data_IF_276995850689
#
_entry.id   IF_276995850689
#
_cell.length_a   1.000
_cell.length_b   1.000
_cell.length_c   1.000
_cell.angle_alpha   90.00
_cell.angle_beta   90.00
_cell.angle_gamma   90.00
#
_symmetry.space_group_name_H-M   'P 1'
#
loop_
_entity.id
_entity.type
_entity.pdbx_description
1 polymer ?
#
# COMPACT_ATOMS: atom_id res chain seq x y z
N UNK A 1 -15.83 7.58 22.69
CA UNK A 1 -16.45 7.35 21.45
C UNK A 1 -16.61 5.62 21.10
N UNK A 2 -17.34 5.17 20.44
CA UNK A 2 -17.06 3.88 20.26
C UNK A 2 -16.04 3.42 19.19
N UNK A 3 -15.69 2.27 19.40
CA UNK A 3 -14.35 1.48 18.84
C UNK A 3 -14.65 1.38 17.58
N UNK A 4 -14.02 1.57 16.15
CA UNK A 4 -14.43 1.36 15.09
C UNK A 4 -13.89 -0.15 14.98
N UNK A 5 -14.94 -1.09 14.33
CA UNK A 5 -14.82 -2.09 14.29
C UNK A 5 -14.10 -2.40 13.26
N UNK A 6 -13.03 -3.20 12.73
CA UNK A 6 -12.51 -3.70 11.86
C UNK A 6 -12.12 -4.86 11.60
N UNK A 7 -12.63 -5.18 9.95
CA UNK A 7 -12.88 -6.56 10.05
C UNK A 7 -11.01 -7.21 9.30
N UNK A 8 -10.60 -8.02 9.04
CA UNK A 8 -9.50 -8.21 8.11
C UNK A 8 -9.67 -9.71 7.09
N UNK A 9 -9.15 -9.21 6.02
CA UNK A 9 -9.06 -10.60 4.91
C UNK A 9 -8.19 -10.74 5.38
N UNK A 10 -7.76 -11.96 5.09
CA UNK A 10 -6.56 -12.75 4.75
C UNK A 10 -5.35 -12.79 5.90
N UNK A 11 -6.50 -12.90 7.52
CA UNK A 11 -6.20 -13.21 8.74
C UNK A 11 -4.84 -13.68 8.86
N UNK A 12 -5.20 -14.65 8.37
CA UNK A 12 -4.11 -16.24 8.27
C UNK A 12 -2.17 -15.48 7.81
N UNK A 13 -2.77 -14.71 6.56
CA UNK A 13 -1.54 -14.58 6.13
C UNK A 13 -0.74 -13.38 7.27
N UNK A 14 1.02 -13.34 6.31
CA UNK A 14 1.52 -12.14 7.25
C UNK A 14 1.20 -11.09 7.09
N UNK A 15 0.61 -10.44 6.36
CA UNK A 15 -0.16 -8.74 6.59
C UNK A 15 -1.12 -9.13 7.03
N UNK A 16 -2.37 -9.80 7.30
CA UNK A 16 -3.54 -10.28 8.19
C UNK A 16 -2.98 -10.33 10.00
N UNK A 17 -1.91 -11.07 9.99
CA UNK A 17 -1.55 -10.78 11.11
C UNK A 17 -0.80 -9.43 12.01
N UNK A 18 0.08 -8.56 10.44
CA UNK A 18 0.60 -7.65 11.34
C UNK A 18 -0.74 -6.73 11.57
N UNK A 19 -1.71 -6.81 10.58
CA UNK A 19 -2.89 -5.84 10.70
C UNK A 19 -4.13 -6.53 11.85
N UNK A 20 -4.33 -8.02 12.17
CA UNK A 20 -4.89 -8.00 13.34
C UNK A 20 -3.93 -7.95 15.12
N UNK A 21 -2.90 -7.45 14.75
CA UNK A 21 -1.63 -7.04 15.63
C UNK A 21 -1.97 -5.48 15.99
N UNK A 22 -1.63 -4.70 15.15
CA UNK A 22 -2.45 -3.15 14.91
C UNK A 22 -3.66 -3.08 15.38
N UNK A 23 -4.81 -3.61 14.98
CA UNK A 23 -5.98 -3.53 15.66
C UNK A 23 -5.64 -3.52 17.32
N UNK A 24 -5.61 -4.70 17.53
CA UNK A 24 -5.25 -5.23 18.96
C UNK A 24 -4.90 -4.31 19.54
N UNK A 25 -3.71 -3.48 19.40
CA UNK A 25 -3.06 -2.89 19.93
C UNK A 25 -3.78 -1.30 19.92
N UNK A 26 -4.80 -1.14 18.85
CA UNK A 26 -5.07 0.16 19.13
C UNK A 26 -6.11 0.82 19.89
N UNK A 27 -6.18 1.77 20.88
CA UNK A 27 -7.23 2.42 21.82
C UNK A 27 -8.75 2.71 21.80
N UNK A 28 -8.58 2.66 19.72
CA UNK A 28 -9.92 2.90 19.44
C UNK A 28 -10.58 2.20 18.04
N UNK A 29 -9.61 1.03 18.42
CA UNK A 29 -10.14 0.20 17.30
C UNK A 29 -10.66 -1.23 17.75
N UNK A 30 -11.23 -2.00 17.32
CA UNK A 30 -11.68 -2.76 17.69
C UNK A 30 -11.84 -4.66 16.85
N UNK A 31 -11.02 -5.15 16.92
CA UNK A 31 -11.35 -6.54 15.65
C UNK A 31 -12.85 -6.96 15.76
N UNK A 32 -13.65 -7.11 14.92
CA UNK A 32 -15.23 -7.56 14.43
C UNK A 32 -14.77 -8.53 13.52
N UNK A 33 -13.88 -8.44 12.65
CA UNK A 33 -14.29 -10.40 12.07
C UNK A 33 -12.53 -10.57 11.33
N UNK A 34 -12.27 -11.62 10.99
CA UNK A 34 -11.30 -12.31 10.33
C UNK A 34 -11.88 -13.03 9.40
N UNK A 35 -11.50 -12.71 7.91
CA UNK A 35 -11.94 -13.73 6.74
C UNK A 35 -10.39 -14.53 6.30
N UNK A 36 -10.54 -15.37 5.86
CA UNK A 36 -9.59 -16.31 5.02
C UNK A 36 -10.26 -16.72 3.87
N UNK A 37 -9.25 -17.34 2.70
CA UNK A 37 -9.78 -18.66 1.84
C UNK A 37 -10.74 -19.61 2.75
N UNK A 38 -11.39 -20.16 1.49
CA UNK A 38 -12.28 -21.51 2.10
C UNK A 38 -10.83 -23.13 1.57
N UNK A 39 -10.51 -23.03 2.70
CA UNK A 39 -9.66 -24.88 2.71
C UNK A 39 -8.34 -24.03 3.34
N UNK A 40 -8.36 -22.59 4.27
CA UNK A 40 -7.41 -22.08 4.71
C UNK A 40 -7.79 -22.95 6.37
N UNK A 41 -6.22 -23.63 6.81
CA UNK A 41 -6.60 -24.52 8.11
C UNK A 41 -6.29 -23.59 9.45
N UNK A 42 -6.05 -22.59 9.15
CA UNK A 42 -6.68 -21.32 9.98
C UNK A 42 -8.30 -21.01 10.14
N UNK A 43 -9.15 -21.87 9.47
CA UNK A 43 -10.42 -21.41 9.74
C UNK A 43 -10.93 -22.08 10.94
N UNK A 44 -11.64 -21.26 11.50
CA UNK A 44 -12.33 -21.91 12.94
C UNK A 44 -11.34 -21.67 14.14
N UNK A 45 -10.10 -21.14 13.98
CA UNK A 45 -9.61 -20.63 15.02
C UNK A 45 -9.58 -19.59 15.48
N UNK A 46 -8.96 -18.87 16.64
CA UNK A 46 -9.08 -17.34 17.14
C UNK A 46 -8.06 -16.28 16.11
N UNK A 47 -8.56 -15.32 15.72
CA UNK A 47 -7.84 -14.57 14.76
C UNK A 47 -6.88 -13.90 15.58
N UNK A 48 -6.56 -13.83 17.25
CA UNK A 48 -5.73 -13.53 18.15
C UNK A 48 -4.44 -14.72 18.39
N UNK A 49 -5.18 -15.86 18.14
CA UNK A 49 -4.47 -17.25 19.00
C UNK A 49 -3.02 -17.46 18.71
N UNK A 50 -2.26 -16.43 17.10
CA UNK A 50 -0.82 -16.29 17.11
C UNK A 50 -0.37 -15.31 18.43
N UNK A 51 -1.12 -14.75 18.74
CA UNK A 51 -0.24 -13.22 19.75
C UNK A 51 -0.79 -14.17 21.21
N UNK A 52 -0.83 -15.55 21.02
CA UNK A 52 -1.52 -15.99 22.34
C UNK A 52 -2.56 -15.33 23.20
N UNK A 53 -3.42 -14.68 22.36
CA UNK A 53 -4.79 -13.70 22.79
C UNK A 53 -5.92 -14.89 22.10
N UNK A 54 -6.83 -14.63 23.15
CA UNK A 54 -8.26 -14.73 22.52
C UNK A 54 -9.05 -13.58 22.40
N UNK A 55 -9.21 -13.61 21.11
CA UNK A 55 -10.30 -12.32 20.72
C UNK A 55 -11.61 -12.19 20.68
N UNK A 56 -12.43 -13.67 20.86
CA UNK A 56 -13.66 -14.06 20.30
C UNK A 56 -13.76 -14.31 19.12
N UNK A 57 -12.99 -13.93 18.11
CA UNK A 57 -13.45 -13.47 16.93
C UNK A 57 -12.43 -14.82 15.69
N UNK A 58 -13.68 -16.08 15.78
CA UNK A 58 -12.87 -16.78 14.74
C UNK A 58 -12.94 -16.41 13.12
N UNK A 59 -11.65 -17.22 12.68
CA UNK A 59 -11.45 -16.84 11.35
C UNK A 59 -12.33 -17.70 10.32
N UNK A 60 -12.91 -17.12 9.34
CA UNK A 60 -14.11 -17.35 8.66
C UNK A 60 -13.65 -17.70 7.54
N UNK A 61 -14.45 -18.49 6.33
CA UNK A 61 -14.45 -18.06 4.86
C UNK A 61 -16.07 -17.58 4.69
N UNK A 62 -16.88 -17.44 4.93
CA UNK A 62 -18.11 -16.84 5.03
C UNK A 62 -18.15 -15.77 5.16
N UNK A 63 -18.17 -14.79 4.31
CA UNK A 63 -17.74 -13.28 3.68
C UNK A 63 -18.87 -12.41 4.78
N UNK A 64 -20.25 -13.23 4.58
CA UNK A 64 -21.41 -12.85 5.52
C UNK A 64 -20.93 -12.24 6.93
N UNK A 65 -20.55 -13.24 7.73
CA UNK A 65 -20.48 -13.86 8.94
C UNK A 65 -19.40 -12.97 9.50
N UNK A 66 -18.32 -13.04 8.80
CA UNK A 66 -16.77 -12.35 8.75
C UNK A 66 -16.75 -10.83 8.60
N UNK A 67 -18.28 -10.17 8.21
CA UNK A 67 -18.25 -8.94 7.95
C UNK A 67 -19.48 -8.48 8.93
N UNK A 68 -20.16 -9.04 9.16
CA UNK A 68 -21.05 -9.02 10.50
C UNK A 68 -20.77 -7.88 11.71
N UNK A 69 -21.13 -6.51 11.59
CA UNK A 69 -20.78 -5.51 12.81
C UNK A 69 -19.72 -5.07 12.71
N UNK A 70 -19.03 -5.25 11.15
CA UNK A 70 -17.90 -4.20 11.37
C UNK A 70 -18.33 -2.88 10.64
N UNK A 71 -17.35 -1.48 10.80
CA UNK A 71 -17.52 -0.83 9.88
C UNK A 71 -16.92 -0.83 8.76
N UNK A 72 -15.32 -1.08 9.15
CA UNK A 72 -14.25 -0.90 7.81
C UNK A 72 -13.94 -2.44 7.86
N UNK A 73 -13.80 -2.96 6.20
CA UNK A 73 -12.66 -3.99 6.04
C UNK A 73 -11.14 -3.36 5.60
N UNK A 74 -10.19 -4.19 6.30
CA UNK A 74 -9.03 -4.06 5.71
C UNK A 74 -8.54 -5.26 4.70
N UNK A 75 -8.30 -5.25 3.67
CA UNK A 75 -7.98 -6.23 2.49
C UNK A 75 -6.64 -6.25 1.58
N UNK A 76 -5.43 -7.16 1.97
CA UNK A 76 -4.59 -6.92 1.46
C UNK A 76 -4.06 -8.36 0.82
N UNK A 77 -5.12 -8.92 0.27
CA UNK A 77 -5.83 -10.35 -0.62
C UNK A 77 -4.89 -10.51 -1.96
N UNK A 78 -6.09 -11.12 -2.85
CA UNK A 78 -5.75 -10.70 -3.90
C UNK A 78 -7.11 -10.03 -5.16
N UNK A 79 -6.59 -9.52 -6.09
CA UNK A 79 -7.76 -8.85 -6.82
C UNK A 79 -9.11 -10.11 -7.01
N UNK A 80 -9.14 -10.96 -6.99
CA UNK A 80 -10.46 -11.89 -7.09
C UNK A 80 -11.13 -11.70 -5.70
N UNK A 81 -10.36 -12.20 -4.62
CA UNK A 81 -10.55 -12.07 -3.65
C UNK A 81 -11.60 -10.59 -3.02
N UNK A 82 -10.41 -9.38 -3.44
CA UNK A 82 -11.33 -8.26 -2.78
C UNK A 82 -12.39 -8.17 -3.92
N UNK A 83 -12.65 -8.27 -4.95
CA UNK A 83 -13.47 -8.63 -5.69
C UNK A 83 -15.09 -8.78 -4.97
N UNK A 84 -14.51 -10.24 -4.76
CA UNK A 84 -15.78 -10.71 -3.82
C UNK A 84 -16.13 -10.27 -2.23
N UNK A 85 -15.08 -9.61 -1.68
CA UNK A 85 -15.04 -9.31 -0.38
C UNK A 85 -16.19 -7.72 -0.60
N UNK A 86 -15.58 -6.80 -1.46
CA UNK A 86 -15.89 -5.79 -1.66
C UNK A 86 -17.59 -5.74 -2.56
N UNK A 87 -18.32 -6.95 -3.13
CA UNK A 87 -19.52 -6.93 -3.19
C UNK A 87 -20.27 -7.74 -1.97
N UNK A 88 -19.65 -8.42 -0.94
CA UNK A 88 -20.46 -8.77 0.54
C UNK A 88 -20.45 -7.08 1.56
N UNK A 89 -18.83 -6.33 1.09
CA UNK A 89 -19.39 -5.04 2.19
C UNK A 89 -20.43 -3.68 1.14
N UNK A 90 -20.55 -4.16 0.10
CA UNK A 90 -21.19 -2.95 -0.41
C UNK A 90 -23.05 -3.69 -0.01
N UNK A 91 -23.35 -5.19 0.11
CA UNK A 91 -24.39 -5.33 0.62
C UNK A 91 -24.71 -5.16 2.18
N UNK A 92 -23.74 -5.22 2.62
CA UNK A 92 -23.81 -4.55 3.94
C UNK A 92 -23.34 -3.51 4.81
N UNK A 93 -22.97 -2.46 3.32
CA UNK A 93 -22.53 -1.38 4.01
C UNK A 93 -21.48 -1.27 4.86
N UNK A 94 -20.84 -1.98 4.92
CA UNK A 94 -19.29 -2.16 5.11
C UNK A 94 -18.00 -1.28 4.74
N UNK A 95 -16.91 -0.07 4.48
CA UNK A 95 -16.54 0.11 4.18
C UNK A 95 -15.25 -0.37 3.90
N UNK A 96 -14.08 -0.01 2.49
CA UNK A 96 -13.17 -0.90 3.00
C UNK A 96 -11.84 0.15 3.05
N UNK A 97 -10.40 -0.70 3.22
CA UNK A 97 -8.91 0.07 2.91
C UNK A 97 -8.71 -1.19 1.94
N UNK A 98 -8.07 -1.09 0.98
CA UNK A 98 -8.00 -2.06 -0.11
C UNK A 98 -6.11 -1.80 -0.44
N UNK A 99 -5.43 -2.71 0.01
CA UNK A 99 -3.93 -2.64 0.11
C UNK A 99 -3.59 -3.69 -1.13
N UNK A 100 -4.41 -4.44 -1.87
CA UNK A 100 -4.36 -5.59 -2.80
C UNK A 100 -3.56 -4.53 -4.20
N UNK A 101 -2.77 -5.57 -4.72
CA UNK A 101 -2.55 -4.51 -5.96
C UNK A 101 -2.85 -5.87 -7.27
N UNK A 102 -2.40 -5.42 -8.56
CA UNK A 102 -1.93 -6.34 -9.31
C UNK A 102 -3.81 -6.01 -10.32
N UNK A 103 -4.36 -5.16 -10.04
CA UNK A 103 -5.65 -5.18 -10.95
C UNK A 103 -5.47 -5.06 -12.23
N UNK A 104 -6.54 -5.61 -12.93
CA UNK A 104 -6.81 -4.84 -14.38
C UNK A 104 -7.62 -4.25 -14.41
N UNK A 105 -7.78 -3.31 -15.51
CA UNK A 105 -9.04 -1.92 -15.62
C UNK A 105 -10.18 -2.98 -15.43
N UNK A 106 -10.70 -3.96 -15.97
CA UNK A 106 -12.15 -4.25 -15.27
C UNK A 106 -12.33 -4.63 -13.99
N UNK A 107 -11.00 -4.71 -13.30
CA UNK A 107 -11.22 -4.83 -11.65
C UNK A 107 -11.48 -3.28 -11.43
N UNK A 108 -10.51 -2.87 -11.71
CA UNK A 108 -11.03 -0.91 -11.28
C UNK A 108 -12.18 -0.59 -11.54
N UNK A 109 -12.98 -0.80 -12.89
CA UNK A 109 -14.09 -0.48 -12.97
C UNK A 109 -15.22 -0.85 -11.92
N UNK A 110 -14.89 -2.27 -11.46
CA UNK A 110 -16.08 -3.03 -10.66
C UNK A 110 -15.37 -2.00 -9.26
N UNK A 111 -14.27 -1.81 -9.31
CA UNK A 111 -14.03 -0.68 -7.81
C UNK A 111 -14.59 0.59 -7.67
N UNK A 112 -14.32 0.90 -8.54
CA UNK A 112 -15.14 2.42 -8.92
C UNK A 112 -16.76 2.44 -8.93
N UNK A 113 -17.19 1.02 -9.80
CA UNK A 113 -19.21 1.13 -9.53
C UNK A 113 -19.71 1.03 -7.55
N UNK A 114 -18.49 0.34 -7.17
CA UNK A 114 -18.81 -0.22 -5.15
C UNK A 114 -18.40 1.04 -5.00
N UNK A 115 -17.57 1.68 -5.26
CA UNK A 115 -17.04 3.62 -4.41
C UNK A 115 -18.39 4.18 -4.73
N UNK A 116 -19.54 4.13 -5.55
CA UNK A 116 -20.65 4.81 -5.54
C UNK A 116 -21.14 4.47 -4.66
N UNK A 117 -20.80 3.29 -3.60
CA UNK A 117 -22.09 2.81 -2.81
C UNK A 117 -21.62 2.75 -1.20
N UNK A 118 -20.65 2.48 -1.21
CA UNK A 118 -19.54 2.79 -0.06
C UNK A 118 -18.36 3.69 0.09
N UNK A 119 -17.73 3.47 0.88
CA UNK A 119 -16.75 4.15 0.91
C UNK A 119 -15.47 3.58 0.83
N UNK A 120 -14.45 3.60 -0.22
CA UNK A 120 -13.33 3.43 -0.40
C UNK A 120 -11.69 3.53 -0.48
N UNK A 121 -10.80 3.57 0.22
CA UNK A 121 -9.58 3.63 0.11
C UNK A 121 -8.91 2.51 -0.67
N UNK A 122 -8.52 2.67 -1.56
CA UNK A 122 -7.33 1.84 -2.25
C UNK A 122 -5.92 2.41 -3.00
N UNK A 123 -5.12 2.13 -2.03
CA UNK A 123 -3.95 3.03 -2.56
C UNK A 123 -3.13 1.04 -2.99
N UNK A 124 -2.12 1.16 -3.55
CA UNK A 124 -0.66 -0.03 -3.72
C UNK A 124 0.29 0.14 -2.58
N UNK A 125 0.32 1.18 -2.07
CA UNK A 125 1.29 1.00 -0.56
C UNK A 125 0.39 1.91 0.11
N UNK A 126 0.22 1.59 1.30
CA UNK A 126 -0.72 1.68 2.63
C UNK A 126 0.58 2.64 3.75
N UNK A 127 1.61 2.69 3.43
CA UNK A 127 3.03 3.51 4.03
C UNK A 127 2.33 5.06 3.80
N UNK A 128 2.28 5.62 5.24
CA UNK A 128 2.14 7.21 5.15
C UNK A 128 3.75 8.04 5.05
N UNK A 129 4.71 6.97 5.24
CA UNK A 129 5.92 7.71 5.14
C UNK A 129 6.36 7.56 3.16
N UNK A 130 6.05 6.25 2.22
CA UNK A 130 6.14 6.46 1.34
C UNK A 130 5.26 7.67 0.61
N UNK A 131 3.68 7.52 0.72
CA UNK A 131 3.02 8.72 0.06
C UNK A 131 3.47 9.78 0.46
N UNK A 132 3.72 10.18 1.93
CA UNK A 132 4.51 11.74 2.38
C UNK A 132 5.60 12.03 1.06
N UNK A 133 6.79 10.46 0.81
CA UNK A 133 7.61 10.87 -0.35
C UNK A 133 7.82 11.11 -1.42
N UNK A 134 6.34 10.61 -2.06
CA UNK A 134 6.06 10.46 -3.11
C UNK A 134 5.57 12.04 -3.49
N UNK A 135 5.08 12.97 -2.33
CA UNK A 135 4.81 14.26 -2.72
C UNK A 135 5.62 14.90 -3.17
N UNK A 136 6.84 14.43 -1.81
CA UNK A 136 7.70 15.64 -1.43
C UNK A 136 8.60 15.24 -2.96
N UNK A 137 8.69 14.15 -3.65
CA UNK A 137 9.40 14.02 -5.07
C UNK A 137 8.76 14.74 -6.03
N UNK A 138 7.58 14.88 -6.23
CA UNK A 138 6.46 15.64 -6.96
C UNK A 138 7.38 16.95 -6.90
N UNK A 139 6.87 17.71 -5.67
CA UNK A 139 7.33 18.92 -5.26
C UNK A 139 8.63 19.13 -6.03
N UNK A 140 9.91 18.06 -5.27
CA UNK A 140 10.93 18.54 -5.90
C UNK A 140 11.70 18.31 -7.11
N UNK A 141 11.10 17.70 -7.91
CA UNK A 141 11.45 17.31 -9.22
C UNK A 141 10.39 18.45 -10.36
N UNK A 142 9.49 19.38 -10.12
CA UNK A 142 9.29 20.37 -10.45
C UNK A 142 9.88 21.59 -9.86
N UNK A 143 10.28 21.58 -8.89
CA UNK A 143 11.19 22.85 -8.43
C UNK A 143 12.61 23.00 -8.42
N UNK A 144 13.20 21.59 -8.94
CA UNK A 144 14.67 21.72 -9.50
C UNK A 144 14.80 21.41 -11.01
N UNK A 145 14.23 21.47 -11.84
CA UNK A 145 13.76 21.45 -12.91
C UNK A 145 15.11 20.47 -13.73
N UNK A 146 15.44 21.07 -14.95
CA UNK A 146 16.51 20.22 -15.94
C UNK A 146 17.95 20.36 -15.36
N UNK A 147 18.55 21.24 -14.39
CA UNK A 147 19.16 20.96 -13.86
C UNK A 147 19.84 19.74 -13.04
N UNK A 148 19.00 18.82 -12.78
CA UNK A 148 19.44 18.56 -11.71
C UNK A 148 19.19 16.63 -12.58
N UNK A 149 20.03 15.61 -12.09
CA UNK A 149 19.99 14.24 -12.81
C UNK A 149 19.43 13.72 -11.86
N UNK A 150 18.09 12.95 -12.29
CA UNK A 150 17.29 11.62 -11.29
C UNK A 150 17.76 10.45 -11.10
N UNK A 151 18.07 10.21 -10.36
CA UNK A 151 18.24 8.29 -9.42
C UNK A 151 18.00 7.91 -8.89
N UNK A 152 16.83 6.96 -9.08
CA UNK A 152 16.07 5.81 -8.07
C UNK A 152 17.07 4.57 -7.26
N UNK A 153 17.28 4.82 -6.17
CA UNK A 153 17.93 3.45 -6.03
C UNK A 153 17.10 3.04 -4.67
N UNK A 154 17.09 1.76 -5.11
CA UNK A 154 16.08 0.80 -3.46
C UNK A 154 17.01 -0.03 -3.04
N UNK A 155 17.18 -0.92 -2.26
CA UNK A 155 17.27 -2.18 -1.92
C UNK A 155 16.15 -2.71 -1.01
N UNK A 156 16.16 -4.22 -0.78
CA UNK A 156 15.51 -5.37 -0.41
C UNK A 156 16.04 -6.48 0.01
N UNK A 157 15.82 -7.44 0.68
CA UNK A 157 15.74 -8.61 1.09
C UNK A 157 16.22 -9.42 0.00
N UNK A 158 17.25 -10.62 0.06
CA UNK A 158 17.77 -11.87 -0.60
C UNK A 158 16.21 -12.27 -1.39
N UNK A 159 15.16 -12.66 -1.15
CA UNK A 159 13.99 -13.52 -1.75
C UNK A 159 13.07 -12.16 -2.55
N UNK A 160 13.14 -11.21 -2.49
CA UNK A 160 12.46 -10.44 -3.59
C UNK A 160 12.75 -10.69 -5.10
N UNK A 161 11.78 -10.62 -6.08
CA UNK A 161 11.81 -11.44 -7.15
C UNK A 161 11.87 -10.03 -8.31
N UNK A 162 10.87 -9.16 -7.79
CA UNK A 162 10.86 -7.92 -8.51
C UNK A 162 12.13 -7.12 -9.02
N UNK A 163 12.67 -6.24 -9.67
CA UNK A 163 13.05 -5.29 -9.79
C UNK A 163 13.25 -4.43 -10.89
N UNK A 164 13.15 -2.89 -11.11
CA UNK A 164 13.33 -2.46 -9.68
C UNK A 164 11.59 -2.80 -9.08
N UNK A 165 11.56 -2.01 -7.64
CA UNK A 165 10.02 -2.53 -6.80
C UNK A 165 9.15 -1.73 -7.37
N UNK A 166 7.96 -2.27 -7.17
CA UNK A 166 6.79 -1.55 -7.26
C UNK A 166 7.10 -0.11 -6.77
N UNK A 167 7.37 -0.12 -5.48
CA UNK A 167 7.31 1.64 -4.87
C UNK A 167 8.48 1.94 -5.72
N UNK A 168 9.49 1.84 -5.77
CA UNK A 168 10.70 2.33 -6.72
C UNK A 168 10.02 3.11 -8.54
N UNK A 169 9.00 1.57 -8.99
CA UNK A 169 8.92 2.15 -10.10
C UNK A 169 7.86 3.25 -10.14
N UNK A 170 7.01 3.35 -8.93
CA UNK A 170 5.93 4.12 -8.66
C UNK A 170 6.47 5.77 -8.25
N UNK A 171 7.76 6.14 -7.88
CA UNK A 171 9.20 7.27 -7.34
C UNK A 171 9.22 7.21 -8.82
N UNK A 172 9.27 6.73 -10.22
CA UNK A 172 10.03 7.20 -10.85
C UNK A 172 8.63 7.49 -11.63
N UNK A 173 7.65 7.06 -11.93
CA UNK A 173 6.22 7.16 -12.65
C UNK A 173 5.81 8.95 -11.99
N UNK A 174 6.32 8.94 -10.45
CA UNK A 174 6.26 10.29 -10.06
C UNK A 174 6.83 11.88 -10.66
N UNK A 175 8.01 11.01 -10.65
CA UNK A 175 9.45 12.00 -11.07
C UNK A 175 9.12 12.64 -12.90
N UNK A 176 8.67 11.20 -13.39
CA UNK A 176 8.23 11.47 -14.84
C UNK A 176 7.44 12.15 -15.05
N UNK A 177 6.06 12.45 -14.17
CA UNK A 177 5.03 12.54 -14.46
C UNK A 177 5.62 14.08 -14.12
N UNK A 178 6.42 14.49 -13.09
CA UNK A 178 6.14 15.61 -12.49
C UNK A 178 7.37 16.57 -13.84
N UNK A 179 7.99 15.90 -14.42
CA UNK A 179 9.07 16.28 -15.46
C UNK A 179 8.22 16.16 -16.83
N UNK A 180 7.20 16.13 -17.05
CA UNK A 180 6.50 15.88 -18.81
C UNK A 180 6.64 14.93 -19.36
N UNK A 181 7.66 13.81 -18.79
CA UNK A 181 8.02 12.70 -19.86
C UNK A 181 7.67 11.26 -19.31
N UNK A 182 7.52 10.15 -20.24
CA UNK A 182 6.92 8.85 -20.21
C UNK A 182 8.40 8.23 -19.52
N UNK A 183 7.78 7.59 -18.58
CA UNK A 183 8.68 6.90 -17.60
C UNK A 183 9.46 5.52 -18.61
N UNK A 184 8.00 5.32 -19.53
CA UNK A 184 8.99 3.53 -20.57
C UNK A 184 9.66 3.99 -21.41
N UNK A 185 9.71 5.25 -21.99
CA UNK A 185 11.19 5.82 -22.51
C UNK A 185 12.27 6.43 -22.06
N UNK A 186 12.26 6.77 -20.91
CA UNK A 186 13.23 8.10 -20.10
C UNK A 186 13.79 6.71 -19.00
N UNK A 187 13.11 5.79 -18.58
CA UNK A 187 13.35 5.05 -17.59
C UNK A 187 14.65 4.05 -17.79
N UNK A 188 15.76 4.54 -16.97
CA UNK A 188 17.15 3.20 -17.59
C UNK A 188 17.37 2.86 -16.19
N UNK A 189 16.43 1.58 -16.47
CA UNK A 189 16.62 0.43 -14.93
C UNK A 189 17.80 -0.48 -14.90
N UNK A 190 18.39 -0.52 -15.65
CA UNK A 190 19.86 -0.72 -15.71
C UNK A 190 20.98 -0.39 -16.37
N UNK A 191 22.27 -0.13 -15.65
CA UNK A 191 23.43 0.42 -16.29
C UNK A 191 24.62 -0.80 -16.83
N UNK A 192 24.93 -1.34 -17.34
CA UNK A 192 26.27 -2.62 -17.29
C UNK A 192 26.88 -2.29 -18.56
N UNK A 193 28.71 -2.27 -18.20
CA UNK A 193 29.71 -2.55 -19.51
C UNK A 193 30.04 -0.76 -19.56
N UNK A 194 30.03 -0.30 -20.94
CA UNK A 194 30.08 0.74 -21.38
C UNK A 194 29.38 1.51 -21.93
N UNK A 195 28.05 2.04 -21.38
CA UNK A 195 26.99 3.10 -21.61
C UNK A 195 26.48 4.41 -22.02
N UNK A 196 27.93 4.90 -22.41
CA UNK A 196 28.07 6.24 -22.84
C UNK A 196 27.09 6.96 -21.88
N UNK A 197 27.52 8.12 -22.16
CA UNK A 197 27.72 9.29 -21.29
C UNK A 197 25.76 9.34 -20.67
N UNK A 198 24.98 9.77 -19.53
CA UNK A 198 24.03 9.98 -19.21
C UNK A 198 22.90 10.65 -20.02
N UNK A 199 22.14 10.14 -20.64
CA UNK A 199 21.20 10.64 -21.47
C UNK A 199 20.06 12.04 -20.25
N UNK A 200 20.14 13.03 -20.81
CA UNK A 200 19.66 14.52 -19.95
C UNK A 200 18.52 14.29 -19.18
N UNK A 201 17.27 13.58 -19.92
CA UNK A 201 16.12 13.65 -19.18
C UNK A 201 16.13 11.95 -18.34
N UNK A 202 16.91 11.19 -18.97
CA UNK A 202 16.89 10.33 -17.92
C UNK A 202 16.40 10.29 -16.34
N UNK A 203 15.99 8.90 -16.09
CA UNK A 203 15.64 8.58 -14.14
C UNK A 203 15.78 7.10 -14.08
N UNK A 204 16.81 7.22 -13.56
CA UNK A 204 17.60 6.32 -13.71
C UNK A 204 17.22 5.33 -12.55
N UNK A 205 17.87 3.89 -12.36
CA UNK A 205 17.08 2.79 -11.34
C UNK A 205 18.83 2.58 -11.21
N UNK A 206 18.46 1.77 -9.65
CA UNK A 206 19.36 1.13 -9.03
C UNK A 206 18.92 0.06 -8.04
N UNK A 207 19.35 -1.10 -8.04
CA UNK A 207 18.54 -2.05 -7.35
C UNK A 207 19.59 -2.75 -6.68
N UNK A 208 19.58 -2.96 -5.26
CA UNK A 208 19.90 -3.91 -4.07
C UNK A 208 19.50 -4.96 -3.49
N UNK A 209 20.07 -6.43 -3.50
CA UNK A 209 19.33 -7.20 -2.71
C UNK A 209 20.21 -7.77 -1.82
N UNK A 210 19.91 -7.75 -0.71
CA UNK A 210 21.04 -8.43 0.38
C UNK A 210 20.20 -8.17 1.84
N UNK A 211 20.82 -9.10 2.33
CA UNK A 211 19.73 -9.54 3.90
C UNK A 211 18.70 -9.80 3.92
N UNK A 212 17.72 -8.58 5.07
CA UNK A 212 16.85 -8.89 4.94
C UNK A 212 15.80 -7.85 5.51
N UNK A 213 16.54 -6.88 4.39
CA UNK A 213 16.23 -5.54 3.93
C UNK A 213 14.62 -5.53 3.83
N UNK A 214 14.09 -4.68 4.14
CA UNK A 214 12.28 -4.88 4.49
C UNK A 214 12.33 -3.69 3.27
N UNK A 215 12.84 -2.48 3.14
CA UNK A 215 12.22 -1.69 1.71
C UNK A 215 13.17 -0.60 2.01
N UNK A 216 14.23 -0.05 1.53
CA UNK A 216 14.90 1.54 1.40
C UNK A 216 14.77 1.72 0.10
N UNK A 217 14.50 2.82 0.42
CA UNK A 217 14.36 3.99 -1.12
C UNK A 217 14.81 4.98 -1.20
N UNK A 218 15.76 5.62 -1.81
CA UNK A 218 16.66 6.81 -2.15
C UNK A 218 16.20 7.32 -2.95
N UNK A 219 15.69 8.67 -3.52
CA UNK A 219 16.25 9.48 -4.38
C UNK A 219 16.85 10.57 -4.77
N UNK A 220 17.94 10.27 -5.71
CA UNK A 220 19.16 11.21 -5.88
C UNK A 220 18.61 12.28 -7.19
N UNK A 221 18.54 13.82 -6.16
CA UNK A 221 18.74 15.02 -7.67
C UNK A 221 20.17 15.01 -7.50
N UNK A 222 20.66 15.02 -8.49
CA UNK A 222 21.93 15.71 -8.47
C UNK A 222 22.34 16.77 -9.89
N UNK A 223 22.72 17.86 -9.10
CA UNK A 223 22.76 19.21 -9.72
C UNK A 223 24.88 19.36 -9.73
N UNK A 224 24.70 20.65 -10.58
CA UNK A 224 25.91 20.81 -10.42
C UNK A 224 26.87 21.68 -8.71
N UNK A 225 27.79 20.83 -8.67
CA UNK A 225 28.42 21.07 -7.29
C UNK A 225 27.53 20.98 -5.94
N UNK A 226 26.13 20.77 -6.27
CA UNK A 226 25.04 20.41 -5.12
C UNK A 226 24.25 18.97 -5.48
N UNK A 227 23.85 18.65 -4.36
CA UNK A 227 22.65 17.26 -4.93
C UNK A 227 21.63 17.22 -3.61
N UNK A 228 20.79 16.62 -3.94
CA UNK A 228 19.47 16.78 -2.74
C UNK A 228 19.08 15.01 -2.18
N UNK A 229 18.97 14.25 -1.53
CA UNK A 229 18.74 13.11 -1.32
C UNK A 229 17.47 12.96 -0.37
N UNK A 230 15.94 12.29 -0.87
CA UNK A 230 14.73 11.87 -0.02
C UNK A 230 15.03 10.57 0.32
N UNK A 231 15.23 10.07 1.18
CA UNK A 231 15.22 8.79 1.79
C UNK A 231 13.83 8.22 2.29
N UNK A 232 13.17 7.25 2.47
CA UNK A 232 12.52 6.44 3.13
C UNK A 232 13.12 4.75 3.50
N UNK A 233 13.13 4.72 4.74
CA UNK A 233 13.69 3.38 5.11
C UNK A 233 12.77 2.83 5.75
N UNK A 234 12.30 1.00 5.90
CA UNK A 234 10.93 0.63 6.44
C UNK A 234 12.11 -0.58 6.42
N UNK A 235 11.91 -0.22 8.61
CA UNK A 235 12.85 -1.35 9.25
C UNK A 235 11.00 -2.87 9.72
N UNK A 236 10.18 -2.36 9.49
CA UNK A 236 8.92 -3.49 9.94
C UNK A 236 7.76 -3.55 8.72
N UNK A 237 6.98 -4.51 8.99
CA UNK A 237 5.27 -4.07 8.32
C UNK A 237 4.50 -3.53 8.74
N UNK A 238 5.11 -3.14 10.21
CA UNK A 238 3.48 -2.23 11.09
C UNK A 238 3.56 -0.92 10.55
N UNK A 239 4.45 -0.15 9.73
CA UNK A 239 3.82 0.91 9.09
C UNK A 239 2.59 0.68 7.92
N UNK A 240 2.95 0.08 7.30
CA UNK A 240 1.11 -0.30 6.33
C UNK A 240 0.53 -0.89 7.14
N UNK A 241 0.42 -1.43 8.56
CA UNK A 241 -0.68 -1.68 8.98
C UNK A 241 -1.50 -0.51 10.16
N UNK A 242 -0.24 0.15 10.46
CA UNK A 242 -0.55 1.86 10.45
C UNK A 242 -1.47 3.13 10.07
N UNK A 243 -0.39 2.79 8.46
CA UNK A 243 -1.04 3.62 7.50
C UNK A 243 -3.07 3.06 6.85
N UNK A 244 -2.89 1.49 7.26
CA UNK A 244 -4.39 0.85 6.77
C UNK A 244 -5.21 1.76 8.06
N UNK A 245 -5.00 1.28 9.38
CA UNK A 245 -5.54 1.88 10.40
C UNK A 245 -6.00 3.94 10.24
N UNK A 246 -5.33 4.20 9.69
CA UNK A 246 -5.45 5.83 9.19
C UNK A 246 -6.28 5.71 8.02
N UNK A 247 -5.93 5.15 7.08
CA UNK A 247 -7.50 4.87 6.10
C UNK A 247 -8.39 4.66 6.71
N UNK A 248 -8.64 3.15 7.68
CA UNK A 248 -9.67 3.24 8.23
C UNK A 248 -10.42 4.29 9.00
N UNK A 249 -9.65 4.98 9.83
CA UNK A 249 -10.68 5.69 10.47
C UNK A 249 -11.04 7.16 9.27
N UNK A 250 -10.35 7.03 8.66
CA UNK A 250 -10.54 8.34 7.22
C UNK A 250 -12.00 7.85 6.60
N UNK A 251 -11.65 6.63 6.24
CA UNK A 251 -13.35 6.27 5.26
C UNK A 251 -14.41 6.12 6.62
N UNK A 252 -14.23 5.52 7.74
CA UNK A 252 -15.79 5.81 8.60
C UNK A 252 -16.27 6.66 8.05
N UNK A 253 -15.31 8.28 7.85
CA UNK A 253 -15.83 9.34 8.29
C UNK A 253 -16.61 9.48 6.56
N UNK A 254 -16.27 8.64 5.61
CA UNK A 254 -17.03 9.15 4.46
C UNK A 254 -18.41 8.41 4.13
N UNK A 255 -19.45 9.49 3.19
CA UNK A 255 -20.40 8.06 2.90
C UNK A 255 -20.26 7.24 1.82
N UNK A 256 -19.54 7.60 0.48
CA UNK A 256 -19.38 6.75 -0.19
C UNK A 256 -18.18 7.72 -0.95
N UNK A 257 -17.49 6.76 -1.88
CA UNK A 257 -16.42 7.17 -2.76
C UNK A 257 -15.25 6.51 -2.83
N UNK A 258 -14.23 7.34 -3.48
CA UNK A 258 -12.72 5.71 -4.24
C UNK A 258 -11.80 7.10 -3.97
N UNK A 259 -11.24 7.11 -2.28
CA UNK A 259 -10.33 7.67 -1.98
C UNK A 259 -8.79 7.27 -2.41
N UNK A 260 -7.77 7.88 -2.28
CA UNK A 260 -6.02 7.01 -2.21
C UNK A 260 -5.65 7.62 -0.95
N UNK A 261 -4.23 7.32 -0.46
CA UNK A 261 -3.66 7.62 0.62
C UNK A 261 -3.28 9.24 0.45
N UNK A 262 -3.21 10.07 -0.74
CA UNK A 262 -3.59 11.74 -0.70
C UNK A 262 -4.65 12.15 0.03
N UNK A 263 -5.38 11.61 -0.15
CA UNK A 263 -6.51 12.20 0.46
C UNK A 263 -6.92 11.89 1.45
N UNK A 264 -6.66 10.54 2.22
CA UNK A 264 -6.26 9.81 3.95
C UNK A 264 -5.08 10.99 4.15
N UNK A 265 -4.63 11.70 3.54
CA UNK A 265 -3.21 12.19 4.21
C UNK A 265 -3.14 13.50 4.09
N UNK A 266 -4.25 14.58 3.22
CA UNK A 266 -4.38 15.77 3.18
C UNK A 266 -3.26 16.48 2.87
N UNK A 267 -2.73 15.64 1.60
CA UNK A 267 -1.50 15.54 0.56
C UNK A 267 -2.56 16.58 -1.38
N UNK A 268 -3.43 15.93 -1.02
CA UNK A 268 -4.58 16.27 -2.25
C UNK A 268 -4.71 17.71 -2.40
#
# INVERSE_FOLDING_TARGET
MAALKIAVAGASGRMGHTLVEAVLGSDDCALAGALDIAGSPALGQDAGAFLGRSTGVPISADLRAGLAGADVLIDFTRPEGTLAHLAACRELGVRAVIGTTGFTPQHRDAIAACAAQIAIVLAPNMSVGVNVMLHLLDLAARRLGDGYDIEVIEAHHRHKVDAPSGTALAMGEVLAAARGVDLATHGVLTRHGHTGERPPDAIGFATVRGGDIVGDHTVLFAGTGERIEITHRSSSRANYAAGSLRAARFVAGQPHGLFGMDQVLGLA
#
